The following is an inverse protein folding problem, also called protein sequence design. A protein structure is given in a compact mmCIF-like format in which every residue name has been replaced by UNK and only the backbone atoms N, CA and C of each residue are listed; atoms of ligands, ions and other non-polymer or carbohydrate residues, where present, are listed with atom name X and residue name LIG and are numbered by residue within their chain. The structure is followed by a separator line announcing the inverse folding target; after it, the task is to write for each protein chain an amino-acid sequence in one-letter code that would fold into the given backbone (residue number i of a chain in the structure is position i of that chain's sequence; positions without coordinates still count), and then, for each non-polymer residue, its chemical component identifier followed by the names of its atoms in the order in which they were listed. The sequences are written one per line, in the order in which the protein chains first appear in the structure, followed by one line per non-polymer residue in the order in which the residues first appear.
data_IF_351263732449
#
_entry.id   IF_351263732449
#
_cell.length_a   1.000
_cell.length_b   1.000
_cell.length_c   1.000
_cell.angle_alpha   90.00
_cell.angle_beta   90.00
_cell.angle_gamma   90.00
#
_symmetry.space_group_name_H-M   'P 1'
#
loop_
_entity.id
_entity.type
_entity.pdbx_description
1 polymer ?
#
# COMPACT_ATOMS: atom_id res chain seq x y z
N UNK A 1 -14.29 -15.16 -9.76
CA UNK A 1 -13.56 -14.71 -11.01
C UNK A 1 -13.60 -14.77 -12.12
N UNK A 2 -13.84 -14.49 -12.95
CA UNK A 2 -14.61 -15.09 -14.63
C UNK A 2 -13.39 -15.71 -15.32
N UNK A 3 -11.92 -16.20 -14.32
CA UNK A 3 -10.81 -16.79 -15.14
C UNK A 3 -10.31 -18.02 -14.20
N UNK A 4 -10.79 -17.72 -12.64
CA UNK A 4 -10.32 -18.78 -12.08
C UNK A 4 -9.06 -19.27 -11.51
N UNK A 5 -8.40 -17.93 -11.63
CA UNK A 5 -6.96 -17.67 -11.55
C UNK A 5 -6.54 -16.90 -10.23
N UNK A 6 -5.75 -17.03 -9.41
CA UNK A 6 -5.23 -16.61 -8.50
C UNK A 6 -3.50 -16.05 -8.76
N UNK A 7 -3.62 -14.24 -8.21
CA UNK A 7 -2.10 -14.41 -8.58
C UNK A 7 -1.24 -14.38 -6.88
N UNK A 8 -0.52 -15.04 -7.05
CA UNK A 8 -0.12 -14.86 -5.60
C UNK A 8 1.35 -14.31 -5.61
N UNK A 9 2.04 -13.42 -4.32
CA UNK A 9 3.18 -12.49 -4.42
C UNK A 9 4.55 -14.03 -4.50
N UNK A 10 5.45 -14.42 -4.67
CA UNK A 10 6.63 -15.29 -4.31
C UNK A 10 8.01 -14.83 -4.29
N UNK A 11 8.52 -14.18 -2.89
CA UNK A 11 9.65 -13.23 -2.82
C UNK A 11 10.63 -14.79 -2.52
N UNK A 12 10.50 -15.67 -2.73
CA UNK A 12 11.71 -16.68 -3.01
C UNK A 12 13.17 -16.63 -3.13
N UNK A 13 13.35 -17.17 -4.25
CA UNK A 13 15.10 -17.29 -4.89
C UNK A 13 14.78 -16.08 -5.71
N UNK A 14 13.52 -15.67 -6.95
CA UNK A 14 13.34 -14.58 -7.70
C UNK A 14 11.89 -13.99 -7.22
N UNK A 15 11.76 -12.94 -7.22
CA UNK A 15 10.54 -12.19 -6.71
C UNK A 15 9.85 -12.07 -7.91
N UNK A 16 8.84 -12.83 -7.55
CA UNK A 16 7.70 -13.19 -8.79
C UNK A 16 6.82 -13.15 -8.22
N UNK A 17 5.64 -12.87 -9.09
CA UNK A 17 3.85 -13.46 -9.15
C UNK A 17 3.75 -14.94 -10.21
N UNK A 18 3.10 -15.37 -9.05
CA UNK A 18 2.89 -16.95 -9.61
C UNK A 18 1.13 -16.80 -10.07
N UNK A 19 0.76 -17.11 -11.07
CA UNK A 19 -0.44 -16.95 -11.62
C UNK A 19 -0.81 -18.58 -11.73
N UNK A 20 -1.74 -19.02 -10.74
CA UNK A 20 -2.08 -20.13 -10.02
C UNK A 20 -3.87 -20.25 -11.24
N UNK A 21 -3.92 -21.77 -11.78
CA UNK A 21 -5.15 -21.97 -12.07
C UNK A 21 -5.63 -22.81 -10.90
N UNK A 22 -6.91 -22.16 -10.74
CA UNK A 22 -8.07 -22.45 -9.41
C UNK A 22 -9.54 -22.85 -9.95
N UNK A 23 -8.94 -23.62 -11.25
CA UNK A 23 -10.57 -23.74 -11.90
C UNK A 23 -10.71 -25.37 -11.70
N UNK A 24 -10.03 -25.79 -11.11
CA UNK A 24 -9.71 -27.44 -10.70
C UNK A 24 -9.61 -27.51 -8.97
N UNK A 25 -10.60 -27.37 -8.01
CA UNK A 25 -9.34 -27.70 -7.01
C UNK A 25 -8.97 -28.68 -6.20
N UNK A 26 -9.44 -29.71 -7.18
CA UNK A 26 -8.40 -31.02 -6.92
C UNK A 26 -6.80 -30.89 -7.24
N UNK A 27 -7.06 -30.20 -8.58
CA UNK A 27 -5.66 -30.25 -9.27
C UNK A 27 -5.13 -28.53 -9.84
N UNK A 28 -4.71 -28.35 -8.75
CA UNK A 28 -3.94 -26.58 -8.65
C UNK A 28 -2.62 -26.34 -8.84
N UNK A 29 -2.38 -26.11 -10.02
CA UNK A 29 -1.36 -25.91 -10.90
C UNK A 29 -0.93 -24.10 -10.99
N UNK A 30 0.39 -23.92 -10.78
CA UNK A 30 1.38 -22.83 -11.28
C UNK A 30 0.94 -22.23 -12.74
N UNK A 31 0.54 -21.90 -13.35
CA UNK A 31 0.64 -21.90 -15.05
C UNK A 31 1.47 -20.87 -15.59
N UNK A 32 1.74 -19.80 -14.80
CA UNK A 32 2.78 -18.66 -15.21
C UNK A 32 3.37 -18.12 -14.29
N UNK A 33 4.57 -17.59 -14.45
CA UNK A 33 5.37 -17.30 -12.95
C UNK A 33 5.88 -15.34 -13.84
N UNK A 34 5.50 -14.15 -13.45
CA UNK A 34 5.79 -12.70 -14.05
C UNK A 34 6.87 -12.47 -13.11
N UNK A 35 8.28 -11.82 -13.69
CA UNK A 35 9.60 -11.79 -12.87
C UNK A 35 9.23 -10.55 -12.64
N UNK A 36 9.67 -9.75 -11.51
CA UNK A 36 8.94 -8.50 -10.92
C UNK A 36 10.82 -7.86 -10.94
N UNK A 37 11.72 -8.89 -10.98
CA UNK A 37 13.17 -8.74 -11.08
C UNK A 37 13.63 -6.76 -11.90
N UNK A 38 12.76 -6.90 -12.69
CA UNK A 38 13.12 -5.53 -13.70
C UNK A 38 12.20 -4.43 -12.96
N UNK A 39 11.71 -4.57 -11.99
CA UNK A 39 11.06 -3.00 -11.64
C UNK A 39 11.46 -2.73 -10.19
N UNK A 40 12.12 -3.46 -9.21
CA UNK A 40 12.38 -3.22 -7.59
C UNK A 40 13.07 -4.63 -7.37
N UNK A 41 12.95 -4.25 -5.43
CA UNK A 41 12.95 -5.50 -4.67
C UNK A 41 11.98 -6.02 -4.84
N UNK A 42 11.69 -6.09 -3.72
CA UNK A 42 10.18 -7.59 -3.39
C UNK A 42 9.01 -6.99 -3.62
N UNK A 43 8.19 -7.80 -3.83
CA UNK A 43 6.54 -7.66 -4.40
C UNK A 43 5.83 -7.90 -3.06
N UNK A 44 5.71 -6.56 -2.03
CA UNK A 44 4.93 -6.62 -1.33
C UNK A 44 3.00 -7.27 -0.90
N UNK A 45 2.32 -6.49 -2.28
CA UNK A 45 0.84 -6.70 -2.59
C UNK A 45 1.02 -6.76 -3.79
N UNK A 46 -0.42 -7.86 -4.15
CA UNK A 46 -1.03 -7.74 -5.16
C UNK A 46 -2.74 -7.55 -5.33
N UNK A 47 -3.36 -6.93 -6.38
CA UNK A 47 -4.66 -6.59 -6.10
C UNK A 47 -5.28 -6.54 -7.71
N UNK A 48 -6.49 -7.37 -7.87
CA UNK A 48 -6.84 -7.39 -9.12
C UNK A 48 -8.05 -6.78 -9.35
N UNK A 49 -9.03 -6.24 -10.58
CA UNK A 49 -9.60 -5.41 -11.34
C UNK A 49 -10.35 -5.29 -12.35
N UNK A 50 -11.00 -5.49 -12.97
CA UNK A 50 -11.34 -5.58 -14.29
C UNK A 50 -10.26 -5.77 -14.95
N UNK A 51 -9.88 -7.05 -15.08
CA UNK A 51 -8.80 -7.49 -16.17
C UNK A 51 -7.49 -6.86 -15.68
N UNK A 52 -7.05 -5.68 -14.75
CA UNK A 52 -5.67 -5.47 -14.63
C UNK A 52 -5.46 -6.52 -13.11
N UNK A 53 -4.11 -6.08 -12.93
CA UNK A 53 -3.32 -6.66 -12.01
C UNK A 53 -2.80 -5.85 -11.71
N UNK A 54 -2.60 -5.19 -10.25
CA UNK A 54 -1.71 -4.06 -9.80
C UNK A 54 -0.63 -4.84 -8.65
N UNK A 55 0.41 -4.53 -8.71
CA UNK A 55 1.35 -5.08 -8.07
C UNK A 55 2.59 -4.10 -7.20
N UNK A 56 2.62 -3.92 -5.80
CA UNK A 56 3.22 -3.32 -4.78
C UNK A 56 4.66 -3.56 -5.01
N UNK A 57 5.73 -2.77 -5.55
CA UNK A 57 7.42 -3.56 -5.65
C UNK A 57 8.05 -2.34 -5.14
N UNK A 58 8.50 -2.65 -3.74
CA UNK A 58 9.69 -1.76 -3.00
C UNK A 58 10.85 -1.65 -4.01
N UNK A 59 11.39 -0.16 -4.14
CA UNK A 59 12.91 -0.41 -4.35
C UNK A 59 13.84 -1.15 -4.19
N UNK A 60 14.95 -1.21 -4.80
CA UNK A 60 16.42 -2.33 -4.06
C UNK A 60 16.73 -1.29 -3.05
N UNK A 61 17.27 0.28 -3.15
CA UNK A 61 16.79 0.41 -2.13
C UNK A 61 15.82 0.92 -1.15
N UNK A 62 15.91 0.72 0.50
CA UNK A 62 14.21 0.11 0.59
C UNK A 62 13.17 1.50 1.11
N UNK A 63 14.14 2.65 1.51
CA UNK A 63 14.14 3.81 1.74
C UNK A 63 14.14 4.65 0.79
N UNK A 64 14.02 4.12 -0.95
CA UNK A 64 14.20 4.93 -1.92
C UNK A 64 12.16 4.94 -2.19
N UNK A 65 11.86 5.62 -3.22
CA UNK A 65 10.66 5.55 -3.82
C UNK A 65 9.99 4.25 -4.44
N UNK A 66 9.20 3.22 -4.29
CA UNK A 66 9.24 2.66 -4.56
C UNK A 66 7.89 2.49 -6.20
N UNK A 67 7.33 1.44 -6.34
CA UNK A 67 6.34 1.63 -8.05
C UNK A 67 5.08 0.50 -7.73
N UNK A 68 4.39 1.07 -8.49
CA UNK A 68 3.18 0.33 -8.57
C UNK A 68 3.14 0.12 -10.27
N UNK A 69 3.50 -1.55 -10.46
CA UNK A 69 3.04 -2.03 -11.68
C UNK A 69 2.13 -2.98 -11.97
N UNK A 70 1.31 -2.09 -13.16
CA UNK A 70 -0.06 -2.57 -13.61
C UNK A 70 0.09 -3.69 -15.31
N UNK A 71 -0.74 -4.45 -14.61
CA UNK A 71 -0.35 -5.81 -15.61
C UNK A 71 -1.73 -6.00 -16.39
N UNK A 72 -1.95 -6.48 -17.57
CA UNK A 72 -3.07 -6.98 -18.16
C UNK A 72 -3.22 -8.18 -17.81
N UNK A 73 -4.56 -8.50 -17.28
CA UNK A 73 -4.49 -9.67 -16.77
C UNK A 73 -4.34 -11.54 -17.79
N UNK A 74 -5.17 -10.93 -18.80
CA UNK A 74 -5.43 -11.99 -19.86
C UNK A 74 -3.67 -12.24 -20.82
N UNK A 75 -2.65 -11.27 -20.84
CA UNK A 75 -1.75 -11.88 -21.51
C UNK A 75 -0.37 -11.70 -20.48
N UNK A 76 -0.73 -10.61 -19.39
CA UNK A 76 0.46 -10.46 -18.32
C UNK A 76 1.71 -9.52 -18.82
N UNK A 77 0.92 -8.34 -20.14
CA UNK A 77 1.58 -7.49 -20.31
C UNK A 77 1.40 -6.34 -19.86
N UNK A 78 2.67 -5.61 -19.31
CA UNK A 78 2.93 -4.35 -18.69
C UNK A 78 2.05 -3.03 -19.26
N UNK A 79 0.53 -2.55 -18.46
CA UNK A 79 0.21 -1.65 -19.30
C UNK A 79 0.89 -0.27 -18.95
N UNK A 80 1.04 -0.12 -17.14
CA UNK A 80 1.83 0.86 -17.12
C UNK A 80 3.04 0.82 -15.60
N UNK A 81 3.90 1.36 -15.66
CA UNK A 81 4.70 1.63 -14.03
C UNK A 81 4.65 2.78 -13.68
N UNK A 82 4.45 3.41 -12.42
CA UNK A 82 4.05 4.77 -11.72
C UNK A 82 5.16 4.27 -10.91
N UNK A 83 5.90 5.32 -10.03
CA UNK A 83 6.54 5.43 -8.78
C UNK A 83 5.64 5.93 -7.93
N UNK A 84 5.77 5.80 -6.70
CA UNK A 84 4.72 5.78 -5.48
C UNK A 84 5.85 6.04 -4.86
N UNK A 85 5.58 6.48 -2.96
CA UNK A 85 6.10 6.34 -2.03
C UNK A 85 7.08 5.47 -1.86
N UNK A 86 8.38 5.55 -0.82
CA UNK A 86 8.73 4.56 -0.37
C UNK A 86 8.30 3.57 0.41
N UNK A 87 8.91 2.18 0.17
CA UNK A 87 8.19 0.78 0.69
C UNK A 87 6.93 0.89 0.58
N UNK A 88 6.33 0.49 -0.70
CA UNK A 88 5.15 0.17 -0.96
C UNK A 88 4.33 -0.84 -0.27
N UNK A 89 3.84 -1.08 0.92
CA UNK A 89 3.69 -2.57 1.48
C UNK A 89 1.81 -2.83 0.76
N UNK A 90 1.35 -2.23 0.50
CA UNK A 90 -0.17 -2.59 0.46
C UNK A 90 -0.41 -1.85 -0.94
N UNK A 91 -1.17 -2.64 -1.72
CA UNK A 91 -2.00 -2.23 -2.88
C UNK A 91 -3.35 -2.23 -3.22
N UNK A 92 -4.55 -1.67 -3.17
CA UNK A 92 -6.04 -2.39 -3.63
C UNK A 92 -5.95 -1.55 -4.71
N UNK A 93 -7.75 -1.94 -5.12
CA UNK A 93 -8.11 -1.13 -6.11
C UNK A 93 -9.43 -0.69 -5.12
N UNK A 94 -10.23 0.72 -5.81
CA UNK A 94 -11.36 1.15 -5.29
C UNK A 94 -12.39 -0.26 -5.80
N UNK A 95 -13.34 -0.12 -4.87
CA UNK A 95 -14.74 -1.16 -5.70
C UNK A 95 -15.33 -1.21 -7.01
N UNK A 96 -15.41 0.49 -7.29
CA UNK A 96 -15.66 1.04 -8.74
C UNK A 96 -14.07 0.77 -9.79
N UNK A 97 -13.77 0.51 -9.31
CA UNK A 97 -11.96 0.17 -9.99
C UNK A 97 -11.61 1.33 -10.73
N UNK A 98 -11.81 2.50 -10.46
CA UNK A 98 -11.21 3.69 -10.96
C UNK A 98 -9.89 4.21 -10.69
N UNK A 99 -9.50 3.96 -8.88
CA UNK A 99 -8.59 4.08 -8.61
C UNK A 99 -7.95 3.15 -8.19
N UNK A 100 -6.50 3.31 -8.02
CA UNK A 100 -5.49 2.00 -7.17
C UNK A 100 -5.13 3.00 -5.96
N UNK A 101 -5.37 2.21 -4.97
CA UNK A 101 -4.44 3.35 -3.80
C UNK A 101 -3.27 2.45 -3.31
N UNK A 102 -2.15 2.93 -2.84
CA UNK A 102 -1.00 2.39 -2.18
C UNK A 102 -0.52 3.15 -0.42
N UNK A 103 -0.53 2.05 0.47
CA UNK A 103 -0.29 2.41 1.24
C UNK A 103 1.48 2.64 1.55
N UNK A 104 1.98 3.45 1.46
CA UNK A 104 3.83 3.50 1.31
C UNK A 104 4.06 3.58 2.47
N UNK A 105 5.08 2.82 3.98
CA UNK A 105 4.86 2.46 4.64
C UNK A 105 6.71 3.28 5.08
N UNK A 106 7.29 3.48 4.41
CA UNK A 106 8.38 4.82 4.70
C UNK A 106 9.08 4.20 5.60
N UNK A 107 9.16 3.06 5.80
CA UNK A 107 10.12 2.31 7.10
C UNK A 107 12.07 2.57 6.91
N UNK A 108 12.68 3.25 8.36
CA UNK A 108 13.54 3.73 8.52
C UNK A 108 14.43 2.57 8.07
N UNK A 109 16.32 2.83 7.69
CA UNK A 109 16.98 2.21 7.55
C UNK A 109 16.92 1.80 9.61
N UNK A 110 18.18 0.25 9.65
CA UNK A 110 18.35 -0.39 10.93
C UNK A 110 18.57 0.95 11.74
N UNK A 111 19.68 1.83 11.70
CA UNK A 111 20.30 2.84 12.16
C UNK A 111 19.67 3.90 11.69
N UNK A 112 18.45 4.23 11.36
CA UNK A 112 17.85 5.19 11.27
C UNK A 112 18.48 6.49 10.61
N UNK A 113 19.19 6.24 9.33
CA UNK A 113 20.17 7.53 9.04
C UNK A 113 19.26 7.83 7.99
N UNK A 114 18.68 7.03 7.34
CA UNK A 114 17.63 7.41 5.91
C UNK A 114 16.12 6.88 6.63
N UNK A 115 15.50 8.36 6.66
CA UNK A 115 14.24 7.75 7.77
C UNK A 115 13.00 8.29 6.29
N UNK A 116 12.68 7.82 5.57
CA UNK A 116 11.14 8.48 4.32
C UNK A 116 9.77 8.80 5.02
N UNK A 117 9.41 9.72 4.28
CA UNK A 117 8.04 9.97 5.02
C UNK A 117 7.39 8.63 4.40
N UNK A 118 6.47 8.23 5.71
CA UNK A 118 5.29 7.12 5.12
C UNK A 118 4.11 8.23 4.51
N UNK A 119 3.57 7.81 3.38
CA UNK A 119 2.54 8.29 2.33
C UNK A 119 1.50 7.82 1.78
N UNK A 120 0.54 8.11 1.46
CA UNK A 120 -0.39 7.17 0.49
C UNK A 120 -0.52 7.65 -1.11
N UNK A 121 -0.48 7.16 -2.05
CA UNK A 121 -0.48 7.36 -3.10
C UNK A 121 -2.35 6.89 -3.85
N UNK A 122 -2.28 7.33 -4.38
CA UNK A 122 -3.81 7.79 -4.91
C UNK A 122 -3.84 7.73 -6.71
N UNK A 123 -3.82 6.95 -7.07
CA UNK A 123 -3.76 6.23 -8.99
C UNK A 123 -4.86 6.29 -9.60
N UNK A 124 -4.95 7.18 -10.56
CA UNK A 124 -6.42 7.06 -11.21
C UNK A 124 -6.24 6.23 -12.49
N UNK A 125 -6.87 4.97 -12.99
CA UNK A 125 -7.23 4.19 -13.49
C UNK A 125 -7.03 4.80 -14.81
N UNK A 126 -8.05 6.03 -15.27
CA UNK A 126 -8.17 6.02 -16.67
C UNK A 126 -6.89 6.61 -17.10
N UNK A 127 -6.13 7.36 -16.61
CA UNK A 127 -4.45 7.73 -16.86
C UNK A 127 -3.40 7.48 -16.35
N UNK A 128 -3.12 6.61 -15.00
CA UNK A 128 -2.46 6.37 -14.38
C UNK A 128 -1.72 7.85 -13.77
N UNK A 129 -2.25 9.06 -13.68
CA UNK A 129 -1.96 9.94 -12.97
C UNK A 129 -1.87 9.38 -11.56
N UNK A 130 -1.05 9.74 -10.56
CA UNK A 130 -0.52 9.66 -9.31
C UNK A 130 -1.06 11.34 -8.51
N UNK A 131 -1.72 11.07 -7.23
CA UNK A 131 -1.21 11.96 -6.25
C UNK A 131 -1.05 11.45 -4.88
N UNK A 132 0.42 11.77 -4.39
CA UNK A 132 1.08 11.32 -3.06
C UNK A 132 0.38 12.02 -1.86
N UNK A 133 -0.25 11.82 -0.88
CA UNK A 133 -0.61 12.29 0.13
C UNK A 133 0.50 11.99 1.44
N UNK A 134 0.61 13.18 1.87
CA UNK A 134 1.36 12.98 3.40
C UNK A 134 0.65 13.50 4.44
N UNK A 135 1.70 13.24 5.38
CA UNK A 135 0.69 13.76 6.62
C UNK A 135 0.89 14.98 7.96
N UNK A 136 2.06 16.11 6.76
CA UNK A 136 2.41 17.43 7.68
C UNK A 136 1.41 18.11 8.34
N UNK A 137 0.28 17.98 7.53
CA UNK A 137 -1.16 18.96 7.64
C UNK A 137 -1.63 18.50 9.55
N UNK A 138 -0.96 17.59 10.04
CA UNK A 138 -1.78 16.93 11.06
C UNK A 138 -0.75 17.25 11.99
N UNK A 139 0.55 17.45 11.83
CA UNK A 139 1.72 17.78 12.68
C UNK A 139 1.29 18.72 13.83
N UNK A 140 0.40 19.66 13.90
CA UNK A 140 -0.28 20.76 14.86
C UNK A 140 -0.98 19.89 15.74
N UNK A 141 -1.76 18.80 15.15
CA UNK A 141 -2.68 18.40 16.05
C UNK A 141 -1.54 16.75 17.08
N UNK A 142 -0.12 16.89 16.85
CA UNK A 142 0.31 15.85 17.62
C UNK A 142 -0.28 15.20 19.15
N UNK A 143 -0.18 16.80 19.86
CA UNK A 143 -0.23 16.97 21.31
C UNK A 143 -1.94 16.10 21.45
N UNK A 144 -2.53 16.50 20.74
CA UNK A 144 -4.31 16.50 20.60
C UNK A 144 -4.27 14.68 20.57
N UNK A 145 -3.57 14.36 19.44
CA UNK A 145 -3.67 12.97 19.08
C UNK A 145 -2.92 11.58 19.79
N UNK A 146 -1.59 12.24 20.42
CA UNK A 146 -0.86 11.41 21.80
C UNK A 146 -1.88 11.69 22.92
N UNK A 147 -2.63 12.32 23.29
CA UNK A 147 -3.58 12.41 24.41
C UNK A 147 -4.60 11.40 24.55
N UNK A 148 -4.69 10.89 23.15
CA UNK A 148 -6.05 9.85 22.73
C UNK A 148 -5.26 8.89 22.30
N UNK A 149 -3.83 8.37 21.98
CA UNK A 149 -3.10 7.04 22.48
C UNK A 149 -2.59 7.08 20.91
N UNK A 150 -2.33 7.45 20.24
CA UNK A 150 -1.50 7.89 18.81
C UNK A 150 0.15 7.98 19.54
N UNK A 151 0.94 7.17 19.05
CA UNK A 151 2.36 7.08 19.19
C UNK A 151 3.50 7.24 18.64
N UNK A 152 4.40 8.38 19.03
CA UNK A 152 5.40 8.30 18.30
C UNK A 152 6.77 7.63 18.58
N UNK A 153 7.23 6.72 17.96
CA UNK A 153 8.22 5.54 18.85
C UNK A 153 9.36 5.84 17.85
N UNK A 154 10.60 6.62 16.61
CA UNK A 154 11.55 6.80 16.00
C UNK A 154 12.30 7.42 17.55
N UNK A 155 13.87 8.07 17.15
CA UNK A 155 14.45 8.19 17.96
C UNK A 155 14.54 9.96 17.93
N UNK A 156 14.09 10.77 16.71
CA UNK A 156 13.78 11.95 16.22
C UNK A 156 12.80 12.54 16.77
N UNK A 157 11.70 11.55 16.84
CA UNK A 157 10.06 12.22 17.12
C UNK A 157 9.81 12.62 15.97
N UNK A 158 9.63 13.12 14.82
CA UNK A 158 9.93 13.73 13.81
C UNK A 158 8.56 12.84 13.32
N UNK A 159 7.43 13.88 13.25
CA UNK A 159 5.71 13.61 13.14
C UNK A 159 5.41 12.71 11.36
N UNK A 160 5.91 13.24 10.27
CA UNK A 160 5.76 12.87 9.61
C UNK A 160 6.14 11.73 9.55
N UNK A 161 7.63 11.57 9.43
CA UNK A 161 8.24 10.36 9.57
C UNK A 161 8.21 9.36 9.97
N UNK A 162 7.69 9.37 11.37
CA UNK A 162 7.39 8.05 12.32
C UNK A 162 5.88 7.72 11.75
N UNK A 163 5.18 8.55 10.89
CA UNK A 163 3.79 7.33 10.39
C UNK A 163 3.77 6.40 9.53
N UNK A 164 3.82 5.48 9.63
CA UNK A 164 3.83 4.29 8.63
C UNK A 164 2.19 4.17 8.46
N UNK A 165 1.76 3.90 7.28
CA UNK A 165 1.11 3.41 6.31
C UNK A 165 0.85 2.13 6.25
N UNK A 166 -0.08 1.02 6.19
CA UNK A 166 0.58 -0.24 5.86
C UNK A 166 -0.59 -0.88 5.14
N UNK A 167 -2.05 -0.81 5.34
CA UNK A 167 -2.68 -1.48 5.13
C UNK A 167 -4.28 -0.54 5.14
N UNK A 168 -4.90 -0.68 3.66
CA UNK A 168 -6.01 -0.04 3.56
C UNK A 168 -7.08 -0.82 3.16
N UNK A 169 -8.42 -0.53 3.58
CA UNK A 169 -9.70 -0.73 2.70
C UNK A 169 -10.29 0.28 2.42
N UNK A 170 -11.43 0.41 1.39
CA UNK A 170 -12.27 1.45 0.80
C UNK A 170 -13.85 1.29 0.89
N UNK A 171 -14.50 1.74 1.06
CA UNK A 171 -16.40 1.99 1.38
C UNK A 171 -16.26 1.19 -0.05
N UNK A 172 -17.98 0.92 0.14
CA UNK A 172 -18.17 -0.05 -0.96
C UNK A 172 -18.62 1.23 -2.24
N UNK A 173 -18.98 2.53 -1.71
CA UNK A 173 -19.22 3.62 -2.76
C UNK A 173 -18.21 4.48 -3.05
N UNK A 174 -16.41 3.86 -2.72
CA UNK A 174 -15.50 4.10 -3.34
C UNK A 174 -15.06 5.61 -3.77
N UNK A 175 -15.76 6.21 -2.14
CA UNK A 175 -15.45 7.64 -1.87
C UNK A 175 -14.47 7.79 -0.77
N UNK A 176 -14.55 6.92 0.45
CA UNK A 176 -13.50 6.76 1.20
C UNK A 176 -12.74 5.81 1.69
N UNK A 177 -11.16 5.95 1.52
CA UNK A 177 -10.33 4.61 2.12
C UNK A 177 -9.79 4.97 3.79
N UNK A 178 -9.76 4.32 4.58
CA UNK A 178 -9.59 4.08 5.72
C UNK A 178 -8.15 3.15 5.41
N UNK A 179 -7.21 3.79 6.25
CA UNK A 179 -5.71 3.53 6.46
C UNK A 179 -5.38 3.10 7.48
N UNK A 180 -4.54 2.03 8.11
CA UNK A 180 -4.05 2.04 9.18
C UNK A 180 -2.87 2.05 9.46
N UNK A 181 -2.45 3.40 10.35
CA UNK A 181 -1.49 3.62 10.80
C UNK A 181 -0.96 2.99 12.40
N UNK A 182 -0.01 1.36 12.05
CA UNK A 182 -0.78 0.60 12.81
C UNK A 182 0.53 0.89 14.14
N UNK A 183 1.93 0.81 13.40
CA UNK A 183 2.59 1.40 14.99
C UNK A 183 2.25 2.44 15.61
N UNK A 184 1.55 3.87 14.81
CA UNK A 184 1.55 5.02 15.76
C UNK A 184 -0.13 4.61 16.17
N UNK A 185 -0.43 3.36 16.22
CA UNK A 185 -2.24 2.90 17.12
C UNK A 185 -3.05 3.94 16.37
N UNK A 186 -3.15 4.32 15.28
CA UNK A 186 -4.30 4.80 14.54
C UNK A 186 -4.72 4.50 12.98
N UNK A 187 -5.97 5.36 12.79
CA UNK A 187 -6.56 5.37 11.64
C UNK A 187 -6.07 6.91 10.75
N UNK A 188 -6.13 6.33 9.72
CA UNK A 188 -6.25 7.38 8.74
C UNK A 188 -7.49 7.61 7.83
N UNK A 189 -8.22 8.45 7.72
CA UNK A 189 -9.70 8.68 6.77
C UNK A 189 -9.13 9.34 5.39
N UNK A 190 -9.05 8.91 4.43
CA UNK A 190 -8.88 9.60 2.81
C UNK A 190 -9.96 10.15 2.37
N UNK A 191 -10.44 11.01 1.92
CA UNK A 191 -11.15 11.23 0.92
C UNK A 191 -10.66 10.88 -0.66
N UNK A 192 -11.25 10.13 -1.64
CA UNK A 192 -10.71 9.31 -2.59
C UNK A 192 -10.91 10.48 -3.43
N UNK A 193 -11.67 10.91 -4.20
CA UNK A 193 -11.79 11.97 -4.83
C UNK A 193 -11.40 13.00 -4.95
N UNK A 194 -11.26 13.92 -3.54
CA UNK A 194 -10.34 15.25 -3.03
C UNK A 194 -9.04 14.95 -3.14
N UNK A 195 -8.51 13.58 -3.05
CA UNK A 195 -7.23 13.12 -3.05
C UNK A 195 -6.84 13.66 -1.74
N UNK A 196 -7.18 13.64 -0.21
CA UNK A 196 -6.89 14.53 1.06
C UNK A 196 -7.07 13.46 2.20
N UNK A 197 -6.22 13.44 3.33
CA UNK A 197 -6.81 12.97 4.55
C UNK A 197 -7.64 13.78 5.36
N UNK A 198 -8.28 13.75 6.07
CA UNK A 198 -9.41 14.19 6.63
C UNK A 198 -9.42 14.01 7.85
N UNK A 199 -9.04 12.71 8.59
CA UNK A 199 -8.80 12.75 9.79
C UNK A 199 -8.02 11.54 9.92
N UNK A 200 -7.38 11.57 11.11
CA UNK A 200 -6.49 11.17 11.96
C UNK A 200 -7.06 10.31 13.18
N UNK A 201 -7.33 9.35 13.64
CA UNK A 201 -8.26 8.41 14.45
C UNK A 201 -7.49 8.03 15.77
N UNK A 202 -6.72 8.10 16.35
CA UNK A 202 -6.14 7.42 17.78
C UNK A 202 -6.93 6.41 17.76
N UNK A 203 -6.47 5.10 18.38
CA UNK A 203 -7.33 3.76 18.67
C UNK A 203 -7.90 3.77 20.19
N UNK A 204 -7.18 4.82 20.74
CA UNK A 204 -7.02 4.44 22.40
C UNK A 204 -6.35 3.55 23.42
N UNK A 205 -6.31 3.82 24.45
CA UNK A 205 -5.53 2.92 25.08
C UNK A 205 -5.67 1.64 25.44
N UNK A 206 -5.22 0.54 25.64
CA UNK A 206 -5.58 -1.04 26.42
C UNK A 206 -4.98 -0.86 27.71
N UNK A 207 -6.08 -0.87 28.39
CA UNK A 207 -5.72 -1.40 29.85
C UNK A 207 -5.89 -2.62 30.26
N UNK A 208 -4.81 -2.83 30.78
CA UNK A 208 -4.31 -4.38 31.10
C UNK A 208 -4.75 -4.42 32.86
N UNK A 209 -4.87 -3.57 33.58
CA UNK A 209 -5.25 -3.40 35.17
C UNK A 209 -6.76 -4.54 35.32
N UNK A 210 -7.37 -4.64 33.92
CA UNK A 210 -8.51 -5.33 34.10
C UNK A 210 -8.64 -6.73 33.53
#
# INVERSE_FOLDING_TARGET
PATNRLFAVNNGAENKIDVIDISNPSSISVIKSISMLPYGGYVNSVAVSNGKLAAAIESTNKQAPGKVVVFNTSNYEVLKTITVGALPDMVTFSPDGNYILTANEGEPSDDYLNDPEGSISIIKVSDYSVITLNFASFESQLASLTAKGFRIFGPGKNFVKDIEPEYITISDDSKTAYVTLQENNAIAEVDIASASIKKISPLGFKDYSL
#
